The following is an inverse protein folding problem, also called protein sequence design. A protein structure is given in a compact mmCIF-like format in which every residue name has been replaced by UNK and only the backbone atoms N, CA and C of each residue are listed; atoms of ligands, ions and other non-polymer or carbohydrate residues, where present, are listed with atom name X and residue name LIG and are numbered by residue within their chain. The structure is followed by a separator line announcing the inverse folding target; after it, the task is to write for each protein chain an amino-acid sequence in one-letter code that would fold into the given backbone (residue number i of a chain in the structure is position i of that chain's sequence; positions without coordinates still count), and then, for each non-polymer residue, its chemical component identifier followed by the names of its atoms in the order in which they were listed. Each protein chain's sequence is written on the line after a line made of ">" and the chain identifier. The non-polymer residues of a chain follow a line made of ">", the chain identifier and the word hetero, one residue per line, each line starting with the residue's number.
data_IF_508463426026
#
_entry.id   IF_508463426026
#
_cell.length_a   1.000
_cell.length_b   1.000
_cell.length_c   1.000
_cell.angle_alpha   90.00
_cell.angle_beta   90.00
_cell.angle_gamma   90.00
#
_symmetry.space_group_name_H-M   'P 1'
#
loop_
_entity.id
_entity.type
_entity.pdbx_description
1 polymer ?
#
# COMPACT_ATOMS: atom_id res chain seq x y z
N UNK A 1 -31.70 6.31 -3.95
CA UNK A 1 -31.00 6.10 -3.28
C UNK A 1 -29.40 5.83 -3.50
N UNK A 2 -29.24 5.18 -4.93
CA UNK A 2 -27.63 5.15 -5.13
C UNK A 2 -26.81 6.70 -5.34
N UNK A 3 -27.71 7.65 -5.85
CA UNK A 3 -26.97 9.37 -6.11
C UNK A 3 -26.59 9.88 -4.58
N UNK A 4 -28.00 9.61 -3.84
CA UNK A 4 -27.43 9.92 -2.64
C UNK A 4 -26.48 9.62 -1.50
N UNK A 5 -25.99 8.08 -1.73
CA UNK A 5 -25.00 7.72 -1.66
C UNK A 5 -23.62 7.86 -2.02
N UNK A 6 -23.80 8.20 -3.39
CA UNK A 6 -22.40 8.94 -3.99
C UNK A 6 -21.87 9.88 -3.43
N UNK A 7 -23.31 10.86 -3.42
CA UNK A 7 -23.07 12.43 -3.04
C UNK A 7 -22.16 11.93 -1.23
N UNK A 8 -23.00 11.26 -0.70
CA UNK A 8 -22.30 11.27 1.02
C UNK A 8 -21.06 10.70 0.75
N UNK A 9 -20.49 9.81 -0.01
CA UNK A 9 -18.99 9.39 -0.51
C UNK A 9 -18.18 10.48 -1.04
N UNK A 10 -18.34 11.59 -1.86
CA UNK A 10 -17.86 12.39 -2.62
C UNK A 10 -17.34 14.11 -1.24
N UNK A 11 -18.71 13.96 -0.50
CA UNK A 11 -18.27 14.67 0.56
C UNK A 11 -17.68 14.30 1.68
N UNK A 12 -17.46 13.30 1.98
CA UNK A 12 -16.78 12.57 3.15
C UNK A 12 -15.57 13.10 3.21
N UNK A 13 -14.68 13.51 4.50
CA UNK A 13 -13.58 14.18 4.67
C UNK A 13 -12.34 13.32 4.45
N UNK A 14 -11.43 14.06 4.04
CA UNK A 14 -10.18 12.83 4.09
C UNK A 14 -9.29 12.18 5.23
N UNK A 15 -9.73 13.06 6.35
CA UNK A 15 -9.67 12.32 7.84
C UNK A 15 -10.77 12.96 8.62
N UNK A 16 -11.06 12.40 10.14
CA UNK A 16 -12.19 12.84 10.65
C UNK A 16 -12.88 11.91 10.82
N UNK A 17 -13.92 12.09 11.48
CA UNK A 17 -15.35 11.66 11.88
C UNK A 17 -15.27 9.61 12.35
N UNK A 18 -13.52 9.24 12.78
CA UNK A 18 -13.28 8.00 13.29
C UNK A 18 -13.29 6.88 12.22
N UNK A 19 -13.96 5.90 13.04
CA UNK A 19 -13.68 4.53 12.41
C UNK A 19 -14.69 4.27 10.97
N UNK A 20 -15.52 4.59 11.18
CA UNK A 20 -16.71 4.00 10.07
C UNK A 20 -16.73 5.00 8.38
N UNK A 21 -16.44 6.49 8.71
CA UNK A 21 -15.74 7.16 7.43
C UNK A 21 -14.60 6.69 6.63
N UNK A 22 -13.16 6.47 7.86
CA UNK A 22 -12.10 5.93 7.60
C UNK A 22 -12.55 4.32 6.95
N UNK A 23 -13.08 3.21 7.30
CA UNK A 23 -13.43 1.77 6.99
C UNK A 23 -14.23 2.53 5.44
N UNK A 24 -15.27 3.06 4.95
CA UNK A 24 -15.94 3.11 4.30
C UNK A 24 -15.11 3.62 2.93
N UNK A 25 -14.16 5.25 3.43
CA UNK A 25 -13.30 5.51 2.55
C UNK A 25 -12.31 3.88 1.76
N UNK A 26 -11.47 3.52 2.75
CA UNK A 26 -11.20 2.20 2.30
C UNK A 26 -11.33 1.02 1.52
N UNK A 27 -12.56 0.85 1.99
CA UNK A 27 -13.33 -0.12 1.46
C UNK A 27 -13.39 0.33 -0.07
N UNK A 28 -14.05 1.38 0.03
CA UNK A 28 -14.82 2.04 -1.57
C UNK A 28 -13.25 2.11 -2.06
N UNK A 29 -12.09 2.64 -2.18
CA UNK A 29 -10.86 2.86 -2.73
C UNK A 29 -10.34 1.71 -2.95
N UNK A 30 -9.90 0.35 -2.33
CA UNK A 30 -9.54 -0.84 -2.89
C UNK A 30 -10.84 -1.52 -3.42
N UNK A 31 -11.71 -1.51 -3.52
CA UNK A 31 -12.12 -2.49 -4.50
C UNK A 31 -12.74 -1.03 -6.19
N UNK A 32 -12.83 0.16 -5.53
CA UNK A 32 -13.14 0.58 -6.99
C UNK A 32 -11.44 0.40 -7.55
N UNK A 33 -10.37 0.23 -7.41
CA UNK A 33 -9.29 0.02 -7.77
C UNK A 33 -8.94 -0.97 -8.53
N UNK A 34 -9.48 -2.54 -7.71
CA UNK A 34 -9.75 -3.58 -8.16
C UNK A 34 -10.32 -3.65 -8.95
N UNK A 35 -11.67 -3.42 -9.22
CA UNK A 35 -12.52 -2.82 -10.56
C UNK A 35 -11.72 -2.61 -11.72
N UNK A 36 -11.01 -1.11 -11.25
CA UNK A 36 -10.02 -0.91 -12.58
C UNK A 36 -8.99 -1.73 -13.45
N UNK A 37 -8.38 -2.45 -11.87
CA UNK A 37 -7.03 -2.95 -12.43
C UNK A 37 -7.43 -4.67 -13.20
N UNK A 38 -8.73 -4.86 -12.39
CA UNK A 38 -9.03 -6.67 -12.80
C UNK A 38 -10.02 -6.35 -14.37
N UNK A 39 -11.08 -5.28 -14.50
CA UNK A 39 -11.72 -5.46 -14.90
C UNK A 39 -11.54 -4.16 -16.10
N UNK A 40 -10.81 -3.30 -15.50
CA UNK A 40 -10.99 -2.09 -16.84
C UNK A 40 -9.54 -2.51 -17.60
N UNK A 41 -8.48 -2.21 -16.99
CA UNK A 41 -7.01 -2.24 -17.46
C UNK A 41 -6.61 -2.98 -18.94
N UNK A 42 -7.10 -4.49 -18.52
CA UNK A 42 -7.25 -5.49 -19.11
C UNK A 42 -8.04 -5.57 -20.30
N UNK A 43 -9.07 -4.46 -20.49
CA UNK A 43 -9.96 -4.64 -21.19
C UNK A 43 -9.62 -3.41 -22.13
N UNK A 44 -9.45 -2.59 -21.90
CA UNK A 44 -8.68 -1.22 -22.83
C UNK A 44 -6.66 -1.74 -23.04
N UNK A 45 -6.13 -1.94 -22.59
CA UNK A 45 -4.99 -2.27 -22.90
C UNK A 45 -4.52 -3.55 -22.92
N UNK A 46 -3.27 -4.49 -23.56
CA UNK A 46 -2.89 -5.24 -23.48
C UNK A 46 -1.47 -5.32 -22.86
N UNK A 47 -1.93 -6.24 -21.86
CA UNK A 47 -1.44 -6.49 -20.68
C UNK A 47 -0.60 -7.74 -20.39
N UNK A 48 1.04 -7.81 -19.61
CA UNK A 48 2.02 -9.03 -20.06
C UNK A 48 1.58 -9.66 -18.28
N UNK A 49 1.25 -10.97 -18.27
CA UNK A 49 0.82 -11.73 -17.61
C UNK A 49 1.85 -12.29 -17.00
N UNK A 50 1.93 -12.29 -15.55
CA UNK A 50 3.29 -12.67 -14.88
C UNK A 50 2.99 -13.79 -13.98
N UNK A 51 1.80 -14.16 -13.64
CA UNK A 51 1.30 -15.27 -13.30
C UNK A 51 1.54 -16.56 -13.76
N UNK A 52 2.28 -17.75 -13.40
CA UNK A 52 2.02 -18.94 -14.70
C UNK A 52 0.57 -19.91 -14.57
N UNK A 53 -0.18 -19.59 -13.17
CA UNK A 53 -1.28 -20.10 -13.33
C UNK A 53 -2.19 -19.56 -13.53
N UNK A 54 -3.54 -19.72 -14.12
CA UNK A 54 -4.63 -18.80 -14.28
C UNK A 54 -5.40 -19.22 -12.83
N UNK A 55 -6.18 -18.23 -12.50
CA UNK A 55 -6.99 -17.81 -11.38
C UNK A 55 -8.46 -19.04 -11.05
N UNK A 56 -8.11 -19.55 -10.22
CA UNK A 56 -9.48 -20.26 -9.78
C UNK A 56 -10.96 -19.65 -9.59
N UNK A 57 -11.73 -19.85 -10.42
CA UNK A 57 -12.87 -19.46 -10.36
C UNK A 57 -13.49 -18.98 -9.06
N UNK A 58 -13.56 -18.77 -7.63
CA UNK A 58 -13.49 -18.80 -6.28
C UNK A 58 -12.59 -17.69 -5.52
N UNK A 59 -11.48 -17.63 -6.25
CA UNK A 59 -10.55 -17.48 -5.64
C UNK A 59 -10.69 -15.81 -5.65
N UNK A 60 -11.10 -14.98 -6.44
CA UNK A 60 -11.21 -13.63 -6.26
C UNK A 60 -12.18 -12.74 -5.13
N UNK A 61 -13.46 -13.74 -5.04
CA UNK A 61 -14.57 -13.26 -4.50
C UNK A 61 -13.78 -13.91 -2.79
N UNK A 62 -13.23 -15.08 -2.58
CA UNK A 62 -12.59 -15.28 -1.22
C UNK A 62 -11.42 -14.38 -1.30
N UNK A 63 -11.00 -14.13 -1.70
CA UNK A 63 -9.89 -12.96 -1.68
C UNK A 63 -10.25 -11.40 -1.17
N UNK A 64 -11.23 -11.01 -1.95
CA UNK A 64 -12.23 -9.83 -1.97
C UNK A 64 -13.00 -10.14 -0.43
N UNK A 65 -13.28 -11.35 -0.04
CA UNK A 65 -14.09 -11.36 1.55
C UNK A 65 -12.37 -11.03 2.45
N UNK A 66 -11.38 -12.00 2.00
CA UNK A 66 -10.56 -11.86 3.28
C UNK A 66 -10.19 -10.52 3.47
N UNK A 67 -9.83 -9.31 2.64
CA UNK A 67 -9.44 -8.20 2.31
C UNK A 67 -10.05 -7.06 3.50
N UNK A 68 -12.00 -7.42 3.94
CA UNK A 68 -12.43 -6.88 4.60
C UNK A 68 -11.99 -6.90 6.27
N UNK A 69 -11.16 -7.44 7.08
CA UNK A 69 -10.54 -7.53 7.80
C UNK A 69 -9.19 -6.75 7.79
N UNK A 70 -8.12 -7.03 7.04
CA UNK A 70 -7.30 -5.93 7.03
C UNK A 70 -7.75 -4.23 6.66
N UNK A 71 -8.56 -4.54 5.60
CA UNK A 71 -9.22 -2.59 5.58
C UNK A 71 -10.01 -2.88 6.79
N UNK A 72 -10.63 -3.34 7.67
CA UNK A 72 -11.50 -2.50 9.14
C UNK A 72 -9.97 -2.08 9.65
N UNK A 73 -8.71 -3.14 9.92
CA UNK A 73 -7.87 -3.13 10.78
C UNK A 73 -7.25 -1.68 10.69
N UNK A 74 -6.44 -1.21 9.67
CA UNK A 74 -6.19 -0.31 8.45
C UNK A 74 -7.10 1.08 9.08
N UNK A 75 -8.32 0.92 9.10
CA UNK A 75 -9.41 2.12 9.17
C UNK A 75 -9.43 2.21 10.82
N UNK A 76 -9.09 0.89 11.55
CA UNK A 76 -9.02 1.50 12.95
C UNK A 76 -7.57 2.12 13.30
N UNK A 77 -6.38 1.79 12.41
CA UNK A 77 -5.47 2.89 12.46
C UNK A 77 -5.41 4.43 12.24
N UNK A 78 -6.46 4.34 11.23
CA UNK A 78 -6.63 5.89 11.22
C UNK A 78 -7.33 6.58 12.02
N UNK A 79 -8.35 5.86 12.60
CA UNK A 79 -9.44 6.37 14.06
C UNK A 79 -8.13 6.73 14.89
N UNK A 80 -7.01 5.39 15.19
CA UNK A 80 -6.35 6.70 16.18
C UNK A 80 -5.63 7.33 15.97
N UNK A 81 -5.22 7.25 14.62
CA UNK A 81 -4.21 8.99 14.55
C UNK A 81 -5.22 9.84 14.08
N UNK A 82 -6.58 9.98 13.83
CA UNK A 82 -7.14 10.76 14.13
C UNK A 82 -6.89 11.48 15.36
N UNK A 83 -7.24 10.99 16.62
CA UNK A 83 -7.88 10.95 18.02
C UNK A 83 -6.54 11.06 18.48
N UNK A 84 -5.22 10.84 17.80
CA UNK A 84 -4.02 11.88 18.47
C UNK A 84 -3.89 12.76 17.86
N UNK A 85 -4.08 13.31 16.31
CA UNK A 85 -4.03 14.90 16.17
C UNK A 85 -5.04 15.30 16.72
N UNK A 86 -6.59 15.30 17.42
CA UNK A 86 -7.55 15.93 17.87
C UNK A 86 -6.77 15.81 19.31
N UNK A 87 -5.99 15.09 19.93
CA UNK A 87 -5.84 15.34 21.38
C UNK A 87 -4.18 15.73 21.62
N UNK A 88 -3.85 16.17 19.96
CA UNK A 88 -1.98 16.95 20.59
C UNK A 88 -1.21 16.14 20.86
N UNK A 89 -1.47 14.53 20.40
CA UNK A 89 -1.13 12.94 20.38
C UNK A 89 0.75 12.98 19.44
N UNK A 90 1.71 13.10 19.66
CA UNK A 90 3.00 12.57 18.52
C UNK A 90 3.10 14.17 17.88
N UNK A 91 2.81 14.36 16.32
CA UNK A 91 3.62 15.73 15.68
C UNK A 91 2.79 15.50 14.16
N UNK A 92 0.97 15.37 14.49
CA UNK A 92 0.64 15.69 13.59
C UNK A 92 0.00 17.18 13.20
N UNK A 93 0.21 17.55 12.19
CA UNK A 93 -0.42 18.84 11.98
C UNK A 93 -0.99 18.91 10.80
N UNK A 94 -2.16 20.11 10.94
CA UNK A 94 -2.62 20.61 9.69
C UNK A 94 -2.59 21.93 9.19
N UNK A 95 -2.86 22.23 7.93
CA UNK A 95 -3.14 23.99 6.97
C UNK A 95 -2.67 24.18 5.93
N UNK A 96 -2.60 25.44 5.85
CA UNK A 96 -2.31 25.47 3.97
C UNK A 96 -0.56 25.40 4.33
N UNK A 97 -0.56 24.50 2.90
CA UNK A 97 1.13 24.29 2.61
C UNK A 97 0.87 25.07 1.09
N UNK A 98 2.00 26.19 1.48
CA UNK A 98 2.02 27.41 0.53
C UNK A 98 3.79 27.87 0.76
N UNK A 99 4.51 27.96 -0.63
CA UNK A 99 5.63 28.16 -0.44
C UNK A 99 6.46 27.50 -0.60
N UNK A 100 7.87 27.87 -1.36
CA UNK A 100 9.10 26.67 -1.92
C UNK A 100 9.30 26.18 -0.47
N UNK A 101 9.69 26.40 0.36
CA UNK A 101 10.17 25.64 1.67
C UNK A 101 8.84 24.66 2.56
N UNK A 102 7.54 24.95 2.56
CA UNK A 102 6.52 23.90 2.62
C UNK A 102 6.17 23.22 1.94
N UNK A 103 6.41 23.34 0.83
CA UNK A 103 6.61 22.09 -0.41
C UNK A 103 7.77 21.21 -0.15
N UNK A 104 9.06 21.62 -0.20
CA UNK A 104 10.15 21.30 0.13
C UNK A 104 10.16 20.38 0.97
N UNK A 105 9.56 20.75 2.17
CA UNK A 105 9.20 19.85 3.42
C UNK A 105 8.65 18.52 3.27
N UNK A 106 7.47 18.99 2.61
CA UNK A 106 6.41 17.58 2.46
C UNK A 106 7.14 17.15 0.67
N UNK A 107 7.72 17.30 0.59
CA UNK A 107 8.69 16.53 0.02
C UNK A 107 9.80 15.42 0.00
N UNK A 108 10.63 16.00 1.39
CA UNK A 108 11.09 15.42 2.02
C UNK A 108 10.60 14.34 2.74
N UNK A 109 9.64 14.63 3.61
CA UNK A 109 8.73 13.65 3.93
C UNK A 109 8.18 12.53 3.28
N UNK A 110 7.72 12.65 2.51
CA UNK A 110 7.70 11.63 1.15
C UNK A 110 8.37 10.69 1.11
N UNK A 111 9.84 11.06 1.07
CA UNK A 111 11.04 10.19 0.78
C UNK A 111 11.09 9.62 2.20
N UNK A 112 11.12 10.43 3.28
CA UNK A 112 11.44 9.76 4.75
C UNK A 112 10.49 8.39 4.77
N UNK A 113 8.97 8.82 4.81
CA UNK A 113 7.89 7.83 4.82
C UNK A 113 7.86 6.79 4.03
N UNK A 114 8.74 6.67 2.47
CA UNK A 114 8.56 5.85 1.80
C UNK A 114 9.84 5.21 2.27
N UNK A 115 11.25 5.73 2.58
CA UNK A 115 12.18 4.78 3.40
C UNK A 115 12.01 3.93 5.07
N UNK A 116 11.12 4.90 5.68
CA UNK A 116 10.74 4.16 6.53
C UNK A 116 9.53 3.11 6.84
N UNK A 117 8.29 3.18 5.91
CA UNK A 117 7.56 2.01 5.16
C UNK A 117 8.37 0.82 4.36
N UNK A 118 8.84 1.13 3.39
CA UNK A 118 9.65 0.44 3.18
C UNK A 118 10.91 -0.79 3.97
N UNK A 119 11.28 0.02 4.95
CA UNK A 119 12.44 -0.30 6.34
C UNK A 119 11.54 -1.35 6.73
N UNK A 120 10.30 -0.68 7.29
CA UNK A 120 9.28 -0.95 8.05
C UNK A 120 8.34 -3.01 7.51
N UNK A 121 7.76 -3.04 6.37
CA UNK A 121 7.60 -4.04 5.50
C UNK A 121 8.56 -5.12 5.37
N UNK A 122 9.96 -4.63 5.39
CA UNK A 122 11.01 -5.62 5.07
C UNK A 122 11.06 -6.27 6.04
N UNK A 123 11.11 -5.91 7.46
CA UNK A 123 11.76 -6.50 8.75
C UNK A 123 10.15 -6.87 9.25
N UNK A 124 9.32 -6.49 8.74
CA UNK A 124 7.70 -7.10 9.43
C UNK A 124 7.46 -8.53 8.84
N UNK A 125 7.75 -8.58 7.43
CA UNK A 125 7.56 -9.69 6.32
C UNK A 125 8.72 -10.49 6.89
N UNK A 126 10.10 -10.49 7.07
CA UNK A 126 10.76 -11.11 7.70
C UNK A 126 10.79 -11.81 8.73
N UNK A 127 10.09 -11.07 9.72
CA UNK A 127 9.09 -11.55 10.94
C UNK A 127 8.21 -12.40 10.81
N UNK A 128 7.27 -12.40 10.02
CA UNK A 128 6.03 -13.12 9.42
C UNK A 128 6.39 -14.34 9.06
N UNK A 129 8.02 -14.72 8.04
CA UNK A 129 8.77 -15.78 7.71
C UNK A 129 8.87 -16.77 9.04
N UNK A 130 8.95 -16.20 10.01
CA UNK A 130 9.59 -17.01 11.43
C UNK A 130 8.54 -17.92 11.58
N UNK A 131 8.86 -19.17 11.99
CA UNK A 131 8.08 -20.29 11.67
C UNK A 131 6.49 -20.39 12.48
N UNK A 132 6.61 -20.11 13.21
CA UNK A 132 4.89 -19.37 14.28
C UNK A 132 4.24 -18.86 13.24
N UNK A 133 4.96 -17.71 13.52
CA UNK A 133 3.75 -16.46 12.78
C UNK A 133 3.90 -16.99 11.02
N UNK A 134 4.44 -17.57 10.76
CA UNK A 134 4.17 -18.31 9.02
C UNK A 134 2.82 -19.22 9.31
N UNK A 135 3.32 -20.48 10.14
CA UNK A 135 1.97 -21.18 10.24
C UNK A 135 0.66 -20.36 10.65
N UNK A 136 0.76 -19.90 11.77
CA UNK A 136 -0.33 -19.19 12.31
C UNK A 136 -1.21 -18.22 11.92
N UNK A 137 -0.39 -16.99 10.77
CA UNK A 137 -0.58 -15.69 10.01
C UNK A 137 -0.25 -15.63 8.87
N UNK A 138 1.00 -15.65 8.58
CA UNK A 138 1.71 -15.39 7.00
C UNK A 138 0.94 -16.65 5.78
N UNK A 139 0.78 -18.03 6.25
CA UNK A 139 0.32 -19.02 5.59
C UNK A 139 -0.69 -18.45 4.42
N UNK A 140 -1.72 -18.00 5.14
CA UNK A 140 -3.15 -17.59 3.92
C UNK A 140 -2.70 -16.58 2.95
N UNK A 141 -1.84 -15.49 3.17
CA UNK A 141 -1.25 -14.86 2.47
C UNK A 141 -0.34 -15.11 1.29
N UNK A 142 0.10 -16.44 1.73
CA UNK A 142 1.21 -16.59 0.08
C UNK A 142 -0.01 -17.79 -0.60
N UNK A 143 -0.90 -17.96 -0.38
CA UNK A 143 -2.09 -19.12 -0.82
C UNK A 143 -2.94 -17.67 -1.93
N UNK A 144 -2.90 -16.46 -1.23
CA UNK A 144 -3.98 -15.29 -1.91
C UNK A 144 -3.26 -14.74 -2.85
N UNK A 145 -4.07 -14.49 -4.25
CA UNK A 145 -3.31 -13.69 -5.06
C UNK A 145 -3.91 -11.84 -5.28
N UNK A 146 -4.68 -11.33 -4.25
CA UNK A 146 -4.81 -9.75 -3.70
C UNK A 146 -3.58 -9.82 -2.82
N UNK A 147 -3.45 -7.92 -2.78
CA UNK A 147 -2.79 -7.94 -1.90
C UNK A 147 -2.87 -7.86 -0.22
N UNK A 148 -4.34 -7.46 -0.15
CA UNK A 148 -5.11 -7.33 0.86
C UNK A 148 -5.32 -8.88 1.58
N UNK A 149 -5.75 -9.90 0.85
CA UNK A 149 -5.96 -11.40 1.53
C UNK A 149 -4.85 -11.76 2.59
N UNK A 150 -5.06 -11.21 3.60
CA UNK A 150 -4.11 -12.11 4.58
C UNK A 150 -5.07 -11.76 6.24
N UNK A 151 -4.09 -12.50 7.09
CA UNK A 151 -4.61 -12.72 8.52
C UNK A 151 -5.15 -11.52 9.01
N UNK A 152 -5.90 -11.03 10.21
CA UNK A 152 -5.95 -10.16 10.76
C UNK A 152 -4.72 -9.28 11.74
N UNK A 153 -3.93 -10.12 12.43
CA UNK A 153 -2.42 -10.23 13.25
C UNK A 153 -1.86 -9.71 12.11
N UNK A 154 -1.56 -10.23 10.92
CA UNK A 154 -0.58 -9.78 9.34
C UNK A 154 -1.22 -8.41 9.76
N UNK A 155 -2.34 -7.91 9.62
CA UNK A 155 -2.99 -6.44 9.35
C UNK A 155 -1.97 -5.29 10.43
N UNK A 156 -2.85 -5.82 11.53
CA UNK A 156 -1.87 -5.49 13.04
C UNK A 156 -0.26 -4.99 13.02
N UNK A 157 0.43 -6.20 12.13
CA UNK A 157 1.48 -6.27 12.12
C UNK A 157 2.23 -4.88 10.87
N UNK A 158 1.81 -5.02 10.13
CA UNK A 158 2.23 -4.55 8.71
C UNK A 158 1.57 -2.83 8.91
N UNK A 159 0.35 -2.58 8.96
CA UNK A 159 -0.10 -1.20 9.38
C UNK A 159 0.02 -0.69 10.50
N UNK A 160 1.28 -1.29 11.31
CA UNK A 160 1.05 -0.29 12.28
C UNK A 160 2.31 0.87 12.04
N UNK A 161 2.52 0.85 11.06
CA UNK A 161 3.55 1.88 10.26
C UNK A 161 3.31 3.21 10.31
N UNK A 162 1.66 3.27 9.72
CA UNK A 162 0.61 4.55 10.09
C UNK A 162 0.51 4.85 11.22
N UNK A 163 0.72 4.74 11.84
CA UNK A 163 0.82 4.72 13.64
C UNK A 163 1.96 5.08 13.87
N UNK A 164 3.06 4.33 13.78
CA UNK A 164 4.34 5.21 14.36
C UNK A 164 5.10 6.28 13.31
N UNK A 165 4.72 6.80 12.10
CA UNK A 165 5.12 7.34 11.74
C UNK A 165 4.42 8.95 12.35
N UNK A 166 3.80 9.41 12.83
CA UNK A 166 3.13 10.53 13.37
C UNK A 166 3.69 10.98 14.87
N UNK A 167 4.30 9.45 15.18
CA UNK A 167 5.56 9.54 16.47
C UNK A 167 6.71 10.00 16.32
N UNK A 168 7.45 10.08 15.41
CA UNK A 168 8.60 10.19 15.23
C UNK A 168 9.13 11.44 14.46
N UNK A 169 8.17 11.80 13.68
CA UNK A 169 8.29 13.33 12.77
C UNK A 169 6.99 14.22 12.62
N UNK A 170 6.95 15.46 12.29
CA UNK A 170 5.72 16.51 11.70
C UNK A 170 5.37 16.04 10.50
N UNK A 171 4.49 15.35 10.64
CA UNK A 171 3.93 15.10 9.37
C UNK A 171 2.53 15.88 9.37
N UNK A 172 2.12 16.30 7.92
CA UNK A 172 0.72 17.28 7.82
C UNK A 172 -0.54 15.70 7.55
N UNK A 173 -1.47 16.14 8.19
CA UNK A 173 -2.47 15.23 8.03
C UNK A 173 -3.14 14.83 6.62
N UNK A 174 -3.18 15.65 6.19
CA UNK A 174 -3.86 15.21 4.71
C UNK A 174 -2.44 14.19 3.48
N UNK A 175 -0.83 15.18 3.89
CA UNK A 175 0.31 13.81 3.48
C UNK A 175 0.18 12.64 3.83
N UNK A 176 -0.40 12.32 5.25
CA UNK A 176 -0.08 10.93 5.95
C UNK A 176 -1.55 10.50 5.18
N UNK A 177 -2.56 10.92 4.75
CA UNK A 177 -3.42 9.86 4.50
C UNK A 177 -3.61 9.85 3.16
N UNK A 178 -3.04 10.99 1.96
CA UNK A 178 -3.38 10.37 0.51
C UNK A 178 -1.58 9.16 0.88
N UNK A 179 -0.88 9.61 0.97
CA UNK A 179 0.42 8.31 1.75
C UNK A 179 0.13 7.40 1.74
N UNK A 180 -0.56 6.82 2.28
CA UNK A 180 -1.27 5.65 2.72
C UNK A 180 -2.55 5.07 1.78
N UNK A 181 -3.04 6.08 1.26
CA UNK A 181 -3.68 5.23 0.12
C UNK A 181 -2.98 4.79 -1.24
N UNK A 182 -2.00 6.14 -1.37
CA UNK A 182 -1.12 5.72 -2.33
C UNK A 182 0.08 4.38 -2.00
N UNK A 183 0.30 3.85 -0.32
CA UNK A 183 0.35 2.79 -0.69
C UNK A 183 -0.32 1.56 -0.62
N UNK A 184 -1.46 1.73 -0.38
CA UNK A 184 -2.80 0.94 -1.08
C UNK A 184 -2.96 0.65 -2.25
N UNK A 185 -2.72 1.25 -2.72
CA UNK A 185 -2.29 1.55 -4.40
C UNK A 185 -1.05 0.45 -5.26
N UNK A 186 -0.62 1.08 -4.46
CA UNK A 186 0.76 0.41 -4.90
C UNK A 186 0.89 -1.12 -4.86
N UNK A 187 0.39 -1.47 -3.56
CA UNK A 187 0.50 -2.98 -2.77
C UNK A 187 -0.94 -3.30 -3.93
N UNK A 188 -1.96 -3.08 -4.04
CA UNK A 188 -3.00 -3.24 -5.13
C UNK A 188 -2.59 -4.06 -6.22
N UNK A 189 -1.84 -2.95 -7.22
CA UNK A 189 -1.08 -2.90 -8.23
C UNK A 189 0.15 -3.96 -8.39
N UNK A 190 0.89 -4.05 -7.54
CA UNK A 190 2.00 -4.86 -7.62
C UNK A 190 1.64 -6.43 -7.25
N UNK A 191 -0.18 -6.65 -6.96
CA UNK A 191 -0.55 -8.14 -7.18
C UNK A 191 -1.69 -8.30 -7.95
N UNK A 192 -1.24 -7.56 -9.27
CA UNK A 192 -2.47 -8.16 -10.16
C UNK A 192 -2.54 -8.60 -11.45
N UNK A 193 -1.58 -9.21 -11.25
CA UNK A 193 -1.28 -10.10 -11.85
C UNK A 193 -0.67 -10.48 -13.34
N UNK A 194 -0.33 -8.88 -13.53
CA UNK A 194 0.69 -8.29 -14.93
C UNK A 194 1.40 -7.32 -14.74
N UNK A 195 2.14 -6.89 -15.85
CA UNK A 195 3.39 -6.14 -15.05
C UNK A 195 2.70 -4.88 -15.45
N UNK A 196 2.76 -4.05 -14.89
CA UNK A 196 2.62 -2.95 -14.40
C UNK A 196 3.55 -1.16 -14.73
N UNK A 197 4.89 -1.65 -13.85
CA UNK A 197 5.86 -1.05 -14.38
C UNK A 197 6.18 -0.24 -15.92
N UNK A 198 6.34 0.82 -15.89
CA UNK A 198 6.59 2.05 -14.80
C UNK A 198 5.79 2.73 -13.94
N UNK A 199 4.40 2.42 -14.14
CA UNK A 199 3.36 3.03 -14.07
C UNK A 199 2.98 3.21 -12.56
N UNK A 200 3.84 2.34 -11.32
CA UNK A 200 3.32 1.99 -10.79
C UNK A 200 3.83 3.55 -9.88
N UNK A 201 3.76 4.11 -8.85
CA UNK A 201 4.17 5.87 -8.24
C UNK A 201 4.75 5.49 -7.13
N UNK A 202 5.92 4.81 -7.66
CA UNK A 202 7.23 4.88 -6.11
C UNK A 202 8.44 5.13 -6.60
N UNK A 203 8.85 5.79 -5.58
CA UNK A 203 9.85 6.74 -5.44
C UNK A 203 11.42 5.82 -6.60
N UNK A 204 11.41 4.32 -5.87
CA UNK A 204 12.08 3.73 -7.10
C UNK A 204 11.81 3.69 -8.83
N UNK A 205 10.52 3.53 -8.77
CA UNK A 205 9.81 3.43 -10.81
C UNK A 205 10.24 4.75 -10.63
N UNK A 206 10.51 5.95 -9.96
CA UNK A 206 10.40 7.02 -10.41
C UNK A 206 12.02 7.08 -10.86
N UNK A 207 12.49 6.36 -9.93
CA UNK A 207 14.20 6.78 -9.99
C UNK A 207 14.85 5.78 -11.48
N UNK A 208 14.09 4.90 -11.18
CA UNK A 208 14.59 3.85 -12.07
C UNK A 208 14.58 4.23 -13.92
N UNK A 209 13.12 5.27 -13.66
CA UNK A 209 12.66 5.86 -15.31
C UNK A 209 13.64 6.70 -15.35
N UNK A 210 14.09 7.86 -14.68
CA UNK A 210 14.98 9.12 -14.57
C UNK A 210 16.42 8.05 -14.78
N UNK A 211 16.98 7.00 -14.39
CA UNK A 211 18.32 7.15 -14.12
C UNK A 211 18.69 5.77 -15.03
N UNK A 212 17.93 4.71 -15.06
CA UNK A 212 18.02 3.48 -15.74
C UNK A 212 17.33 2.93 -17.10
N UNK A 213 15.99 3.67 -17.25
CA UNK A 213 15.12 2.53 -17.72
C UNK A 213 14.12 2.37 -16.86
N UNK A 214 12.90 1.80 -17.06
CA UNK A 214 11.74 1.20 -16.78
C UNK A 214 12.44 0.01 -16.19
N UNK A 215 12.22 -0.49 -15.20
CA UNK A 215 12.52 -1.64 -14.54
C UNK A 215 11.69 -1.87 -13.30
N UNK A 216 11.04 -3.11 -13.10
CA UNK A 216 9.65 -3.66 -12.21
C UNK A 216 10.52 -3.78 -11.02
N UNK A 217 10.57 -2.39 -10.61
CA UNK A 217 11.00 -2.50 -8.64
C UNK A 217 9.26 -2.29 -7.97
N UNK A 218 8.88 -2.98 -7.29
CA UNK A 218 8.00 -2.57 -6.26
C UNK A 218 8.22 -1.53 -4.66
N UNK A 219 9.52 -2.26 -4.29
CA UNK A 219 10.60 -2.10 -3.45
C UNK A 219 11.96 -1.53 -3.32
N UNK A 220 12.51 -0.78 -2.23
CA UNK A 220 14.27 -1.36 -2.11
C UNK A 220 14.45 -2.26 -1.80
N UNK A 221 15.94 -2.92 -2.97
CA UNK A 221 16.53 -4.32 -2.68
C UNK A 221 17.61 -4.46 -1.76
N UNK A 222 18.07 -3.10 -1.37
CA UNK A 222 19.11 -2.63 -0.08
C UNK A 222 19.02 -3.51 1.05
N UNK A 223 17.96 -3.80 1.90
CA UNK A 223 17.75 -5.20 2.49
C UNK A 223 17.92 -6.09 2.19
N UNK A 224 17.60 -6.50 1.14
CA UNK A 224 17.55 -8.06 0.46
C UNK A 224 19.15 -8.09 0.38
N UNK A 225 19.95 -7.13 -0.24
CA UNK A 225 21.05 -7.20 -0.32
C UNK A 225 22.72 -7.03 1.22
N UNK A 226 22.02 -6.69 1.78
CA UNK A 226 22.54 -6.70 3.04
C UNK A 226 22.52 -7.71 3.87
N UNK A 227 21.38 -8.24 3.89
CA UNK A 227 21.04 -9.49 4.79
C UNK A 227 21.18 -11.00 3.77
N UNK A 228 21.55 -10.48 2.30
CA UNK A 228 21.53 -11.79 1.68
C UNK A 228 20.48 -12.53 1.12
N UNK A 229 19.30 -12.00 1.19
CA UNK A 229 18.22 -12.91 0.72
C UNK A 229 17.48 -12.39 -0.31
N UNK A 230 18.18 -11.79 -0.85
CA UNK A 230 18.16 -11.59 -2.57
C UNK A 230 18.17 -12.58 -3.50
N UNK A 231 17.10 -13.39 -4.23
CA UNK A 231 17.07 -14.05 -5.28
C UNK A 231 18.62 -14.08 -6.41
N UNK A 232 19.34 -15.52 -6.09
CA UNK A 232 20.16 -15.46 -7.15
C UNK A 232 20.29 -14.98 -8.68
N UNK A 233 19.39 -15.09 -9.01
CA UNK A 233 18.67 -14.77 -10.46
C UNK A 233 18.23 -13.36 -10.84
N UNK A 234 17.80 -12.75 -9.36
CA UNK A 234 17.64 -10.93 -9.65
C UNK A 234 17.94 -10.65 -10.87
N UNK A 235 19.50 -9.95 -10.36
CA UNK A 235 19.79 -9.35 -11.49
C UNK A 235 19.80 -9.73 -12.75
N UNK A 236 20.23 -10.71 -13.11
CA UNK A 236 19.52 -11.91 -14.63
C UNK A 236 18.04 -11.76 -15.18
N UNK A 237 17.01 -11.88 -14.38
CA UNK A 237 15.76 -11.76 -14.24
C UNK A 237 15.08 -10.15 -15.09
N UNK A 238 15.61 -9.21 -13.80
CA UNK A 238 15.11 -7.79 -14.08
C UNK A 238 15.11 -7.14 -15.26
N UNK A 239 15.32 -7.70 -16.54
CA UNK A 239 15.26 -7.47 -17.99
C UNK A 239 14.92 -8.26 -18.75
N UNK A 240 14.62 -8.75 -18.21
CA UNK A 240 13.58 -10.21 -19.20
C UNK A 240 12.23 -9.54 -19.45
N UNK A 241 11.82 -8.96 -18.65
CA UNK A 241 10.93 -8.15 -19.22
C UNK A 241 10.33 -6.99 -19.90
N UNK A 242 11.68 -5.94 -19.85
CA UNK A 242 11.98 -4.96 -20.37
C UNK A 242 12.19 -4.63 -21.76
N UNK A 243 12.53 -5.72 -22.80
CA UNK A 243 12.81 -5.74 -24.06
C UNK A 243 12.09 -6.05 -25.13
#
# INVERSE_FOLDING_TARGET
>A
MAAAALQALLRMPLWGGGFLPAFVQLVTFYYLLGLVLHCVVPRLFVVQGIQKEPRGEGEPLRDAIASIGPLAVKAFYWAIVDHMYASGIGQLYSGPVTGARHWGYIALCICVMDYLHDSWFYWTHRLLHWRPLYRWVHWEHHSAFTGYAFHVAEALLVFANELLLPLMFPIHMGLHRIYHLLTTLIHEAGHAGYELSPFIPTIEGLVSVLVAGPRGCLYFTHWDRLCGTMHPCYDAQLFRYFK
#
